data_IF_868163073575
#
_entry.id   IF_868163073575
#
_cell.length_a   1.000
_cell.length_b   1.000
_cell.length_c   1.000
_cell.angle_alpha   90.00
_cell.angle_beta   90.00
_cell.angle_gamma   90.00
#
_symmetry.space_group_name_H-M   'P 1'
#
loop_
_entity.id
_entity.type
_entity.pdbx_description
1 polymer ?
#
# COMPACT_ATOMS: atom_id res chain seq x y z
N UNK A 1 6.46 -9.24 -15.94
CA UNK A 1 4.99 -9.09 -15.71
C UNK A 1 4.63 -8.99 -17.24
N UNK A 2 3.26 -9.14 -17.00
CA UNK A 2 3.17 -8.87 -18.81
C UNK A 2 2.65 -7.76 -19.03
N UNK A 3 3.27 -7.15 -19.97
CA UNK A 3 3.13 -5.54 -20.87
C UNK A 3 2.02 -5.17 -20.20
N UNK A 4 0.70 -5.85 -20.13
CA UNK A 4 -0.98 -5.31 -19.69
C UNK A 4 -0.99 -4.53 -18.48
N UNK A 5 -0.03 -5.53 -17.53
CA UNK A 5 0.07 -5.18 -16.53
C UNK A 5 0.88 -4.23 -15.49
N UNK A 6 2.10 -4.11 -16.55
CA UNK A 6 2.49 -2.89 -16.67
C UNK A 6 2.13 -1.83 -16.84
N UNK A 7 1.52 -1.44 -17.87
CA UNK A 7 0.56 -0.22 -18.47
C UNK A 7 -0.07 -0.48 -17.51
N UNK A 8 -1.12 -0.77 -17.06
CA UNK A 8 -1.73 -0.65 -15.68
C UNK A 8 -1.12 0.25 -14.93
N UNK A 9 -0.08 -0.15 -14.40
CA UNK A 9 0.99 0.22 -13.41
C UNK A 9 1.74 1.28 -13.45
N UNK A 10 1.60 1.78 -14.80
CA UNK A 10 1.76 3.36 -15.42
C UNK A 10 0.82 4.13 -15.56
N UNK A 11 0.13 3.34 -16.04
CA UNK A 11 -1.32 4.22 -15.64
C UNK A 11 -1.92 4.72 -14.23
N UNK A 12 -1.51 3.81 -13.23
CA UNK A 12 -2.15 4.49 -12.00
C UNK A 12 -1.19 5.11 -11.42
N UNK A 13 0.35 5.51 -11.49
CA UNK A 13 1.58 5.57 -11.55
C UNK A 13 0.85 7.56 -11.78
N UNK A 14 0.62 7.77 -13.15
CA UNK A 14 0.03 8.93 -13.89
C UNK A 14 -0.93 8.91 -13.24
N UNK A 15 -2.02 8.94 -13.23
CA UNK A 15 -3.27 9.42 -12.60
C UNK A 15 -2.84 9.87 -10.80
N UNK A 16 -2.06 9.38 -10.33
CA UNK A 16 -1.32 9.58 -8.87
C UNK A 16 -0.45 10.84 -8.94
N UNK A 17 0.24 10.56 -9.77
CA UNK A 17 1.02 12.19 -9.82
C UNK A 17 -0.13 13.39 -10.36
N UNK A 18 -0.72 13.36 -11.51
CA UNK A 18 -1.58 14.43 -12.01
C UNK A 18 -2.22 14.84 -10.60
N UNK A 19 -2.89 13.50 -9.89
CA UNK A 19 -3.47 13.94 -8.59
C UNK A 19 -2.99 15.14 -7.65
N UNK A 20 -1.86 15.72 -7.23
CA UNK A 20 -1.25 16.77 -7.09
C UNK A 20 -1.62 17.84 -7.51
N UNK A 21 -1.77 18.10 -8.98
CA UNK A 21 -2.09 19.27 -9.39
C UNK A 21 -3.67 19.20 -9.55
N UNK A 22 -4.35 18.71 -9.70
CA UNK A 22 -5.83 18.34 -9.31
C UNK A 22 -6.45 19.00 -8.06
N UNK A 23 -5.92 18.28 -7.34
CA UNK A 23 -5.56 19.03 -5.83
C UNK A 23 -5.43 20.61 -5.86
N UNK A 24 -4.53 20.87 -6.35
CA UNK A 24 -3.99 22.43 -6.19
C UNK A 24 -5.28 23.01 -7.02
N UNK A 25 -5.47 23.05 -8.49
CA UNK A 25 -6.74 23.55 -9.25
C UNK A 25 -8.04 23.48 -8.57
N UNK A 26 -8.11 22.24 -8.02
CA UNK A 26 -9.85 22.33 -6.65
C UNK A 26 -9.37 22.90 -5.85
N UNK A 27 -8.59 24.00 -4.99
CA UNK A 27 -8.05 24.41 -4.20
C UNK A 27 -9.08 25.34 -4.21
N UNK A 28 -8.39 26.26 -4.89
CA UNK A 28 -9.32 28.10 -5.18
C UNK A 28 -9.49 28.76 -4.03
N UNK A 29 -11.08 28.80 -3.75
CA UNK A 29 -11.65 29.22 -3.02
C UNK A 29 -12.18 28.62 -2.12
N UNK A 30 -11.62 27.25 -1.92
CA UNK A 30 -12.47 26.36 -0.73
C UNK A 30 -11.67 25.93 0.06
N UNK A 31 -12.22 25.72 1.36
CA UNK A 31 -11.08 24.96 2.73
C UNK A 31 -11.01 24.21 2.31
N UNK A 32 -9.53 24.16 2.42
CA UNK A 32 -8.67 22.98 2.34
C UNK A 32 -9.20 21.33 2.90
N UNK A 33 -9.31 21.67 4.35
CA UNK A 33 -9.88 20.74 5.29
C UNK A 33 -11.71 20.58 4.65
N UNK A 34 -12.40 21.34 4.44
CA UNK A 34 -13.59 20.91 3.77
C UNK A 34 -13.53 20.18 1.96
N UNK A 35 -12.56 20.35 1.69
CA UNK A 35 -12.38 19.79 0.47
C UNK A 35 -12.11 18.04 0.76
N UNK A 36 -11.19 18.12 1.54
CA UNK A 36 -10.32 16.65 1.94
C UNK A 36 -11.70 15.85 2.60
N UNK A 37 -12.73 16.78 3.06
CA UNK A 37 -14.01 15.90 3.96
C UNK A 37 -14.98 15.36 2.78
N UNK A 38 -15.54 16.46 1.67
CA UNK A 38 -16.05 16.10 0.56
C UNK A 38 -15.22 15.35 -0.21
N UNK A 39 -14.16 15.11 -0.91
CA UNK A 39 -13.38 14.49 -1.50
C UNK A 39 -13.74 12.62 -0.57
N UNK A 40 -13.58 12.45 0.63
CA UNK A 40 -13.65 10.83 1.23
C UNK A 40 -15.11 10.83 1.74
N UNK A 41 -16.03 11.77 1.37
CA UNK A 41 -17.05 11.64 1.28
C UNK A 41 -17.76 10.70 0.53
N UNK A 42 -16.85 11.40 -1.19
CA UNK A 42 -17.85 10.70 -2.31
C UNK A 42 -16.98 9.42 -2.77
N UNK A 43 -15.86 9.44 -1.81
CA UNK A 43 -15.33 7.94 -2.11
C UNK A 43 -15.88 7.01 -1.38
N UNK A 44 -16.83 7.20 -0.20
CA UNK A 44 -16.84 6.33 1.09
C UNK A 44 -18.10 5.77 0.85
N UNK A 45 -19.22 6.56 0.22
CA UNK A 45 -20.36 6.65 0.08
C UNK A 45 -20.39 5.20 -1.16
N UNK A 46 -19.89 5.17 -2.21
CA UNK A 46 -19.53 3.56 -2.94
C UNK A 46 -19.16 2.48 -2.20
N UNK A 47 -17.84 3.05 -1.77
CA UNK A 47 -17.02 1.89 -1.21
C UNK A 47 -17.32 1.17 0.34
N UNK A 48 -18.18 1.72 0.91
CA UNK A 48 -18.66 0.91 2.14
C UNK A 48 -19.87 0.21 1.84
N UNK A 49 -20.69 0.48 0.73
CA UNK A 49 -21.39 -1.00 0.38
C UNK A 49 -20.84 -2.09 -0.82
N UNK A 50 -20.03 -1.68 -0.92
CA UNK A 50 -18.81 -2.69 -2.30
C UNK A 50 -17.87 -3.28 -0.91
N UNK A 51 -17.23 -3.07 -0.39
CA UNK A 51 -16.00 -3.37 0.43
C UNK A 51 -16.40 -3.93 2.01
N UNK A 52 -16.36 -5.10 2.37
CA UNK A 52 -16.91 -5.65 3.90
C UNK A 52 -16.18 -5.03 4.61
N UNK A 53 -16.54 -5.28 5.81
CA UNK A 53 -15.85 -4.64 7.12
C UNK A 53 -14.36 -5.41 7.22
N UNK A 54 -13.70 -4.84 7.80
CA UNK A 54 -12.02 -5.47 7.76
C UNK A 54 -11.98 -6.34 9.47
N UNK A 55 -11.30 -7.45 8.74
CA UNK A 55 -11.00 -8.37 10.33
C UNK A 55 -10.55 -7.41 11.75
N UNK A 56 -9.96 -5.96 11.64
CA UNK A 56 -8.93 -5.23 12.43
C UNK A 56 -10.26 -5.48 13.64
N UNK A 57 -9.08 -5.19 14.90
CA UNK A 57 -10.04 -4.60 16.22
C UNK A 57 -10.07 -2.88 15.48
N UNK A 58 -11.27 -2.54 15.52
CA UNK A 58 -11.85 -1.01 15.50
C UNK A 58 -11.00 0.19 15.94
N UNK A 59 -9.68 -0.15 17.12
CA UNK A 59 -8.73 0.67 17.54
C UNK A 59 -7.83 1.10 16.24
N UNK A 60 -7.62 -0.08 15.61
CA UNK A 60 -6.60 0.06 14.32
C UNK A 60 -7.17 0.53 13.58
N UNK A 61 -8.48 0.10 13.36
CA UNK A 61 -8.76 0.94 12.12
C UNK A 61 -9.02 2.35 12.40
N UNK A 62 -9.16 3.10 13.37
CA UNK A 62 -9.28 4.26 13.79
C UNK A 62 -8.03 4.88 13.72
N UNK A 63 -7.00 3.79 14.48
CA UNK A 63 -5.76 4.67 14.63
C UNK A 63 -4.95 4.78 12.99
N UNK A 64 -4.95 3.93 11.56
CA UNK A 64 -4.75 4.06 10.49
C UNK A 64 -5.26 5.01 9.61
N UNK A 65 -6.97 5.30 10.43
CA UNK A 65 -7.44 6.70 9.81
C UNK A 65 -6.78 7.44 9.91
N UNK A 66 -7.12 7.83 11.15
CA UNK A 66 -5.96 9.12 11.84
C UNK A 66 -5.06 9.73 10.91
N UNK A 67 -3.89 8.69 11.18
CA UNK A 67 -2.74 8.89 10.61
C UNK A 67 -2.47 9.06 9.09
N UNK A 68 -3.07 7.92 8.58
CA UNK A 68 -2.63 7.24 7.30
C UNK A 68 -4.01 8.50 6.31
N UNK A 69 -4.54 8.20 7.19
CA UNK A 69 -5.86 9.10 5.73
C UNK A 69 -6.17 10.79 6.56
N UNK A 70 -6.93 11.11 7.92
CA UNK A 70 -7.31 12.11 8.08
C UNK A 70 -5.94 13.04 7.97
N UNK A 71 -4.79 12.48 8.74
CA UNK A 71 -3.54 13.19 9.00
C UNK A 71 -2.77 13.64 7.90
N UNK A 72 -2.37 12.79 6.51
CA UNK A 72 -1.94 12.82 5.71
C UNK A 72 -2.48 13.85 4.88
N UNK A 73 -3.87 13.04 4.31
CA UNK A 73 -4.48 14.12 3.16
C UNK A 73 -5.01 16.14 3.96
N UNK A 74 -4.72 15.68 5.06
CA UNK A 74 -5.41 17.34 6.04
C UNK A 74 -4.03 18.17 6.00
N UNK A 75 -3.52 17.97 6.28
CA UNK A 75 -1.92 18.34 6.22
C UNK A 75 -1.68 18.68 4.77
N UNK A 76 -1.77 17.15 3.72
CA UNK A 76 -1.23 18.01 2.90
C UNK A 76 -1.97 18.77 2.00
N UNK A 77 -3.10 19.27 2.11
CA UNK A 77 -3.92 19.83 1.53
C UNK A 77 -4.10 21.31 1.91
N UNK A 78 -3.85 21.34 3.34
CA UNK A 78 -3.49 22.40 4.02
C UNK A 78 -2.06 22.76 3.53
N UNK A 79 -0.89 21.95 3.20
CA UNK A 79 -0.10 22.57 2.74
C UNK A 79 -0.06 23.39 1.03
N UNK A 80 -0.71 22.74 0.36
CA UNK A 80 -0.93 23.47 -0.83
C UNK A 80 -1.68 24.93 -0.65
N UNK A 81 -2.40 24.89 0.37
CA UNK A 81 -3.12 26.13 0.53
C UNK A 81 -2.17 27.07 0.93
N UNK A 82 -1.29 26.44 1.71
CA UNK A 82 0.06 27.30 1.85
C UNK A 82 1.20 27.72 0.81
N UNK A 83 0.44 27.83 -0.03
CA UNK A 83 1.47 27.94 -1.61
C UNK A 83 2.69 26.73 -1.27
N UNK A 84 2.57 25.58 -1.09
CA UNK A 84 3.42 24.64 -1.40
C UNK A 84 3.20 24.43 -2.88
N UNK A 85 4.12 24.49 -3.66
CA UNK A 85 4.03 23.98 -5.08
C UNK A 85 3.96 22.57 -5.32
N UNK A 86 2.68 22.22 -6.48
CA UNK A 86 2.10 20.78 -6.40
C UNK A 86 3.20 19.70 -6.96
N UNK A 87 4.36 20.10 -7.56
CA UNK A 87 5.20 19.10 -8.19
C UNK A 87 6.05 18.89 -7.18
N UNK A 88 6.27 19.91 -6.26
CA UNK A 88 7.19 19.65 -4.68
C UNK A 88 6.51 18.92 -3.43
N UNK A 89 5.09 19.34 -3.62
CA UNK A 89 5.03 18.65 -2.70
C UNK A 89 4.49 16.86 -2.61
N UNK A 90 4.35 16.23 -4.29
CA UNK A 90 4.76 15.00 -4.79
C UNK A 90 5.80 14.53 -4.46
N UNK A 91 7.59 14.84 -4.51
CA UNK A 91 8.59 14.61 -4.41
C UNK A 91 8.38 14.73 -2.82
N UNK A 92 8.21 15.87 -1.80
CA UNK A 92 8.61 15.72 -0.22
C UNK A 92 8.05 14.72 0.17
N UNK A 93 6.43 14.69 -0.43
CA UNK A 93 5.71 13.10 0.55
C UNK A 93 6.60 11.84 -0.11
N UNK A 94 7.50 11.66 -0.26
CA UNK A 94 8.17 10.56 -0.54
C UNK A 94 8.92 10.45 0.43
N UNK A 95 9.54 11.15 1.29
CA UNK A 95 9.82 11.54 2.89
C UNK A 95 9.29 10.31 3.65
N UNK A 96 8.03 9.55 3.43
CA UNK A 96 7.02 8.89 3.80
C UNK A 96 8.11 7.73 4.51
N UNK A 97 8.36 7.16 3.44
CA UNK A 97 9.52 5.94 3.00
C UNK A 97 10.14 5.77 3.74
N UNK A 98 11.24 6.85 4.15
CA UNK A 98 12.22 6.72 4.97
C UNK A 98 12.00 6.75 6.24
N UNK A 99 10.51 7.70 6.67
CA UNK A 99 9.91 7.89 7.85
C UNK A 99 9.45 6.67 8.47
N UNK A 100 9.15 5.76 7.34
CA UNK A 100 7.99 4.53 7.63
C UNK A 100 9.49 3.19 8.06
N UNK A 101 10.41 3.14 8.03
CA UNK A 101 11.47 2.71 8.03
C UNK A 101 11.94 2.67 9.30
N UNK A 102 12.36 4.28 9.84
CA UNK A 102 12.66 4.21 10.99
C UNK A 102 11.65 4.59 12.05
N UNK A 103 9.76 4.37 12.27
CA UNK A 103 9.55 4.51 13.15
C UNK A 103 9.08 2.94 12.91
N UNK A 104 9.26 1.92 12.14
CA UNK A 104 9.16 0.59 12.40
C UNK A 104 10.25 -0.18 13.31
N UNK A 105 11.40 0.31 13.20
CA UNK A 105 12.67 0.50 13.74
C UNK A 105 12.42 0.19 15.02
N UNK A 106 11.95 1.85 15.44
CA UNK A 106 10.99 2.21 16.80
C UNK A 106 10.17 1.33 17.83
N UNK A 107 8.75 1.84 16.79
CA UNK A 107 7.70 0.89 17.38
C UNK A 107 7.37 -1.15 17.16
N UNK A 108 8.42 -1.03 16.52
CA UNK A 108 8.21 -2.57 16.32
C UNK A 108 9.62 -3.49 16.50
N UNK A 109 10.85 -2.26 16.79
CA UNK A 109 11.66 -3.20 17.09
C UNK A 109 12.45 -3.92 15.86
N UNK A 110 11.96 -3.63 14.54
CA UNK A 110 12.30 -4.20 12.91
C UNK A 110 13.98 -3.55 12.96
N UNK A 111 14.94 -4.68 12.67
CA UNK A 111 16.26 -4.00 12.89
C UNK A 111 16.38 -3.40 10.65
N UNK A 112 16.83 -2.17 10.87
CA UNK A 112 17.30 -1.89 9.25
C UNK A 112 18.25 -2.27 9.19
N UNK A 113 18.08 -3.26 7.65
CA UNK A 113 18.61 -3.42 6.64
C UNK A 113 19.89 -2.58 6.53
N UNK A 114 21.38 -2.91 6.12
CA UNK A 114 22.27 -1.80 6.03
C UNK A 114 22.09 -0.50 4.57
N UNK A 115 21.48 -1.17 3.75
CA UNK A 115 20.35 -0.81 2.45
C UNK A 115 19.85 -0.16 2.36
N UNK A 116 18.87 -0.26 3.59
CA UNK A 116 17.81 0.85 4.14
C UNK A 116 18.17 2.11 4.57
N UNK A 117 19.38 2.08 5.81
CA UNK A 117 19.61 2.72 6.40
C UNK A 117 20.75 4.07 5.28
N UNK A 118 21.14 3.66 4.41
CA UNK A 118 22.36 4.11 3.31
C UNK A 118 20.63 4.82 2.63
N UNK A 119 19.79 4.52 1.98
CA UNK A 119 19.02 4.77 1.20
C UNK A 119 17.95 5.97 2.46
N UNK A 120 17.77 5.89 3.60
CA UNK A 120 17.35 6.32 4.35
C UNK A 120 17.94 8.16 3.90
N UNK A 121 19.36 7.68 4.54
CA UNK A 121 20.44 8.81 4.39
C UNK A 121 20.47 9.87 3.33
N UNK A 122 20.73 9.21 2.08
CA UNK A 122 20.69 9.71 1.06
C UNK A 122 19.50 10.11 0.22
N UNK A 123 18.33 9.61 1.00
CA UNK A 123 16.97 10.05 0.95
C UNK A 123 17.06 11.74 1.33
N UNK A 124 17.32 11.86 2.73
CA UNK A 124 16.91 12.81 3.67
C UNK A 124 18.19 13.97 3.08
N UNK A 125 19.41 13.89 2.73
CA UNK A 125 19.95 14.44 2.02
C UNK A 125 18.97 14.76 0.91
N UNK A 126 18.98 14.10 -0.12
CA UNK A 126 17.80 14.83 -1.15
C UNK A 126 17.05 15.89 -0.63
N UNK A 127 16.66 15.48 0.41
CA UNK A 127 15.38 16.05 0.89
C UNK A 127 15.80 17.19 1.40
N UNK A 128 16.65 17.53 1.80
CA UNK A 128 17.81 18.94 2.99
C UNK A 128 18.19 19.62 1.62
N UNK A 129 18.48 19.09 0.21
CA UNK A 129 19.27 19.74 -0.70
C UNK A 129 17.60 20.24 -1.33
N UNK A 130 16.42 19.71 -1.70
CA UNK A 130 14.95 20.27 -2.17
C UNK A 130 14.66 21.91 -0.69
N UNK A 131 15.07 21.78 -0.31
CA UNK A 131 14.56 22.50 1.23
C UNK A 131 15.13 23.36 1.24
N UNK A 132 16.71 23.10 0.82
CA UNK A 132 17.77 24.54 1.17
C UNK A 132 17.50 25.38 -0.77
N UNK A 133 16.86 24.87 -1.53
CA UNK A 133 17.14 25.08 -2.52
C UNK A 133 15.84 25.66 -3.63
N UNK A 134 14.65 25.82 -2.12
CA UNK A 134 13.37 25.93 -2.57
C UNK A 134 12.77 27.28 -3.04
N UNK A 135 12.74 27.80 -3.72
CA UNK A 135 12.30 29.17 -4.38
C UNK A 135 11.54 29.74 -3.07
N UNK A 136 12.05 31.23 -3.23
CA UNK A 136 11.40 32.33 -2.29
C UNK A 136 9.98 32.47 -2.40
N UNK A 137 9.11 32.30 -3.11
CA UNK A 137 7.71 31.62 -3.58
C UNK A 137 6.95 30.60 -2.56
N UNK A 138 8.38 29.78 -2.02
CA UNK A 138 7.51 28.54 -1.35
C UNK A 138 7.40 28.72 -0.21
N UNK A 139 6.85 28.55 0.73
CA UNK A 139 6.87 29.27 2.06
C UNK A 139 7.07 27.72 3.15
N UNK A 140 8.05 28.40 3.85
CA UNK A 140 9.02 27.56 5.17
C UNK A 140 7.76 26.29 5.71
N UNK A 141 6.84 27.55 6.17
CA UNK A 141 5.72 26.47 7.03
C UNK A 141 4.89 25.43 6.25
N UNK A 142 4.86 25.64 4.31
CA UNK A 142 4.02 24.61 3.72
C UNK A 142 4.86 23.90 3.46
N UNK A 143 6.35 23.60 3.58
CA UNK A 143 7.28 22.86 3.53
C UNK A 143 7.04 21.72 4.53
N UNK A 144 7.34 22.39 6.09
CA UNK A 144 7.12 21.93 7.22
C UNK A 144 6.05 20.92 7.20
N UNK A 145 4.81 21.83 7.02
CA UNK A 145 3.81 20.86 6.68
C UNK A 145 3.25 19.74 5.42
N UNK A 146 4.15 19.79 4.81
CA UNK A 146 4.14 18.82 3.91
C UNK A 146 5.41 17.56 4.52
N UNK A 147 6.02 17.62 4.86
CA UNK A 147 7.11 16.84 5.63
C UNK A 147 6.18 16.03 7.16
N UNK A 148 5.17 16.87 7.58
CA UNK A 148 4.20 16.45 8.78
C UNK A 148 3.33 15.31 8.20
N UNK A 149 2.96 15.79 6.66
CA UNK A 149 1.96 14.90 6.17
C UNK A 149 2.70 13.54 5.85
N UNK A 150 3.84 13.27 5.21
CA UNK A 150 5.07 12.66 5.15
C UNK A 150 4.80 11.93 6.41
N UNK A 151 4.98 12.41 7.75
CA UNK A 151 5.37 11.57 8.95
C UNK A 151 3.82 11.21 9.17
N UNK A 152 3.16 11.32 8.99
CA UNK A 152 1.94 10.93 9.69
C UNK A 152 1.42 9.78 8.97
N UNK A 153 1.60 10.13 7.50
CA UNK A 153 1.47 8.73 6.39
C UNK A 153 2.34 7.64 7.01
N UNK A 154 3.82 7.85 7.40
CA UNK A 154 3.77 6.91 7.87
C UNK A 154 4.42 6.36 8.88
N UNK A 155 3.56 7.21 9.79
CA UNK A 155 2.92 6.32 11.30
C UNK A 155 1.91 5.49 11.24
N UNK A 156 1.32 5.99 10.12
CA UNK A 156 0.13 4.96 9.66
C UNK A 156 0.43 3.66 9.06
N UNK A 157 1.35 3.69 8.54
CA UNK A 157 1.82 2.22 7.73
C UNK A 157 2.77 1.48 8.60
N UNK A 158 2.89 2.00 9.57
CA UNK A 158 3.49 0.97 10.42
C UNK A 158 2.47 0.66 11.64
N UNK A 159 1.26 1.12 11.98
CA UNK A 159 0.39 0.91 12.83
C UNK A 159 -0.45 -0.04 11.87
N UNK A 160 -1.06 0.35 10.44
CA UNK A 160 -1.21 -0.77 9.36
C UNK A 160 -0.09 -2.01 9.63
N UNK A 161 0.77 -2.24 9.48
CA UNK A 161 1.87 -3.39 9.43
C UNK A 161 1.31 -3.83 11.08
N UNK A 162 1.90 -3.29 12.30
CA UNK A 162 0.95 -3.46 13.24
C UNK A 162 0.02 -4.43 13.50
N UNK A 163 -1.01 -4.47 12.56
CA UNK A 163 -2.64 -4.56 12.68
C UNK A 163 -2.10 -6.28 11.87
N UNK A 164 -1.35 -5.84 10.85
CA UNK A 164 -1.41 -6.96 9.80
C UNK A 164 -0.67 -7.93 10.78
N UNK A 165 0.44 -7.81 11.49
CA UNK A 165 1.22 -8.89 12.30
C UNK A 165 0.47 -9.58 13.47
N UNK A 166 -0.47 -8.79 14.07
CA UNK A 166 -1.34 -9.27 14.96
C UNK A 166 -2.08 -10.14 14.59
N UNK A 167 -2.95 -10.12 13.44
CA UNK A 167 -3.72 -11.27 12.61
C UNK A 167 -3.19 -12.26 12.67
N UNK A 168 -2.09 -11.87 11.83
CA UNK A 168 -1.60 -13.37 12.00
C UNK A 168 -0.80 -14.36 12.63
N UNK A 169 -0.91 -13.67 14.04
CA UNK A 169 -0.47 -14.45 15.38
C UNK A 169 -1.58 -14.44 15.97
N UNK A 170 -2.92 -14.01 15.82
CA UNK A 170 -4.12 -14.05 16.80
C UNK A 170 -5.24 -14.87 15.92
N UNK A 171 -5.35 -15.61 16.79
CA UNK A 171 -6.82 -16.69 17.07
C UNK A 171 -6.89 -18.05 15.43
N UNK A 172 -7.01 -19.24 15.94
CA UNK A 172 -7.01 -20.49 15.78
C UNK A 172 -8.93 -20.61 15.71
N UNK A 173 -9.46 -19.21 16.29
CA UNK A 173 -11.03 -19.29 16.72
C UNK A 173 -12.13 -18.82 16.29
N UNK A 174 -11.60 -17.72 15.37
CA UNK A 174 -12.98 -16.92 14.61
C UNK A 174 -13.52 -17.73 13.37
N UNK A 175 -14.76 -18.86 14.04
CA UNK A 175 -15.22 -19.48 13.03
C UNK A 175 -16.03 -19.11 11.65
N UNK A 176 -16.11 -20.01 10.85
CA UNK A 176 -17.00 -19.34 9.40
C UNK A 176 -16.62 -18.68 8.51
N UNK A 177 -15.22 -19.74 8.05
CA UNK A 177 -15.85 -20.21 6.50
C UNK A 177 -15.17 -19.19 5.12
N UNK A 178 -14.33 -18.68 5.22
CA UNK A 178 -13.36 -17.74 4.14
C UNK A 178 -12.20 -18.05 4.33
N UNK A 179 -11.69 -17.98 3.43
CA UNK A 179 -9.89 -18.03 3.43
C UNK A 179 -9.53 -16.45 3.45
N UNK A 180 -8.35 -15.92 4.01
CA UNK A 180 -8.06 -14.96 4.06
C UNK A 180 -7.60 -14.62 2.87
N UNK A 181 -7.93 -13.16 1.92
CA UNK A 181 -7.61 -12.71 1.22
C UNK A 181 -6.27 -11.03 1.25
N UNK A 182 -5.39 -11.81 1.00
CA UNK A 182 -4.55 -10.31 1.59
C UNK A 182 -4.79 -9.22 1.25
N UNK A 183 -5.10 -9.06 -0.35
CA UNK A 183 -5.49 -8.08 -0.62
C UNK A 183 -6.78 -7.55 -0.57
N UNK A 184 -7.56 -8.23 -0.45
CA UNK A 184 -9.17 -7.75 0.10
C UNK A 184 -9.10 -7.09 1.76
N UNK A 185 -8.12 -7.97 2.53
CA UNK A 185 -7.94 -7.25 4.14
C UNK A 185 -7.36 -6.34 3.54
N UNK A 186 -6.50 -5.89 2.74
CA UNK A 186 -6.00 -4.35 2.85
C UNK A 186 -7.09 -3.41 1.83
N UNK A 187 -7.42 -3.62 1.18
CA UNK A 187 -8.58 -2.81 0.74
C UNK A 187 -9.86 -2.94 2.14
N UNK A 188 -9.95 -3.43 2.22
CA UNK A 188 -11.35 -3.41 3.58
C UNK A 188 -10.10 -2.62 4.41
N UNK A 189 -8.96 -2.55 5.15
CA UNK A 189 -8.55 -1.46 5.97
C UNK A 189 -8.89 -0.10 5.47
N UNK A 190 -8.26 0.46 4.10
CA UNK A 190 -8.43 1.52 3.52
C UNK A 190 -9.37 2.09 3.55
N UNK A 191 -10.74 1.75 3.35
CA UNK A 191 -11.62 1.83 3.20
C UNK A 191 -12.18 2.13 4.07
N UNK A 192 -12.32 1.61 4.93
CA UNK A 192 -13.27 1.70 6.43
C UNK A 192 -12.45 2.56 7.27
N UNK A 193 -11.11 2.97 7.25
CA UNK A 193 -10.19 3.66 7.72
C UNK A 193 -10.42 5.14 7.23
N UNK A 194 -10.80 5.30 6.19
CA UNK A 194 -11.64 6.51 5.78
C UNK A 194 -12.77 6.92 5.98
N UNK A 195 -13.65 6.31 7.21
CA UNK A 195 -15.14 7.10 7.76
C UNK A 195 -14.48 7.77 8.98
N UNK A 196 -13.07 7.68 9.32
CA UNK A 196 -12.64 8.82 10.45
C UNK A 196 -12.34 10.45 9.80
N UNK A 197 -12.57 10.13 8.19
CA UNK A 197 -12.19 11.31 7.50
C UNK A 197 -13.15 12.61 7.92
N UNK A 198 -14.66 12.61 7.31
CA UNK A 198 -15.38 13.35 6.98
C UNK A 198 -15.81 14.34 7.82
N UNK A 199 -16.09 13.50 9.24
CA UNK A 199 -16.65 14.71 10.51
C UNK A 199 -15.53 15.21 11.23
N UNK A 200 -14.38 14.92 11.21
CA UNK A 200 -13.45 15.58 11.90
C UNK A 200 -12.99 16.89 11.11
N UNK A 201 -12.87 16.40 9.56
CA UNK A 201 -12.30 17.54 8.36
C UNK A 201 -13.20 18.80 8.29
N UNK A 202 -14.54 17.89 8.12
CA UNK A 202 -15.95 19.42 8.21
C UNK A 202 -16.06 20.26 9.46
N UNK A 203 -15.78 19.61 10.67
CA UNK A 203 -15.59 19.84 12.29
C UNK A 203 -14.16 21.07 12.28
N UNK A 204 -13.17 20.47 11.91
CA UNK A 204 -11.95 21.51 11.92
C UNK A 204 -12.14 22.51 10.77
N UNK A 205 -13.05 22.52 9.67
CA UNK A 205 -13.23 23.39 8.64
C UNK A 205 -14.25 24.54 9.04
N UNK A 206 -15.40 23.99 9.61
CA UNK A 206 -16.07 24.75 10.44
C UNK A 206 -15.27 25.53 11.77
N UNK A 207 -14.54 24.95 12.56
CA UNK A 207 -13.74 25.98 13.34
C UNK A 207 -12.83 26.79 13.12
N UNK A 208 -12.32 26.46 11.64
CA UNK A 208 -10.89 27.31 11.26
C UNK A 208 -11.58 28.41 10.19
N UNK A 209 -12.27 28.34 9.54
CA UNK A 209 -12.81 28.74 8.27
C UNK A 209 -14.01 29.44 8.92
N UNK A 210 -14.83 28.88 9.64
CA UNK A 210 -16.37 29.02 9.85
C UNK A 210 -17.69 28.91 9.45
N UNK A 211 -18.58 28.69 9.63
CA UNK A 211 -19.79 28.60 9.07
C UNK A 211 -20.50 29.39 7.60
N UNK A 212 -20.19 30.48 7.87
CA UNK A 212 -20.29 30.77 6.23
C UNK A 212 -19.43 30.63 5.13
N UNK A 213 -18.02 30.80 5.82
CA UNK A 213 -17.26 30.14 4.38
C UNK A 213 -17.72 28.97 4.10
N UNK A 214 -17.87 27.83 4.81
CA UNK A 214 -18.12 26.47 4.52
C UNK A 214 -19.46 26.66 3.58
N UNK A 215 -20.27 27.73 4.23
CA UNK A 215 -21.59 27.58 3.79
C UNK A 215 -21.68 28.18 2.43
N UNK A 216 -20.78 29.45 1.91
CA UNK A 216 -20.41 30.02 0.79
C UNK A 216 -20.10 28.98 -0.49
N UNK A 217 -18.77 28.26 0.27
CA UNK A 217 -18.38 27.01 -0.95
C UNK A 217 -19.42 25.91 -0.80
N UNK A 218 -20.43 25.66 -0.33
CA UNK A 218 -21.23 24.46 -0.29
C UNK A 218 -22.26 24.78 -1.39
N UNK A 219 -22.43 26.32 -1.45
CA UNK A 219 -23.30 26.72 -2.22
C UNK A 219 -23.45 27.68 -3.64
N UNK A 220 -21.92 27.71 -3.68
CA UNK A 220 -21.53 28.39 -4.56
C UNK A 220 -20.09 27.65 -5.50
N UNK A 221 -20.35 26.65 -5.64
CA UNK A 221 -19.39 25.58 -6.18
C UNK A 221 -19.34 25.45 -7.43
N UNK A 222 -18.01 26.11 -7.61
CA UNK A 222 -17.35 26.23 -9.15
C UNK A 222 -16.94 24.70 -9.94
N UNK A 223 -16.32 24.99 -10.83
CA UNK A 223 -16.35 23.31 -11.95
C UNK A 223 -15.08 22.64 -11.36
N UNK A 224 -14.29 23.72 -10.59
CA UNK A 224 -12.48 23.53 -10.74
C UNK A 224 -12.79 22.73 -9.43
N UNK A 225 -13.44 22.78 -8.21
CA UNK A 225 -13.69 22.22 -6.86
C UNK A 225 -14.46 20.91 -7.62
N UNK A 226 -15.46 20.43 -8.15
CA UNK A 226 -16.47 19.12 -8.43
C UNK A 226 -15.47 18.35 -9.33
N UNK A 227 -14.83 18.95 -10.21
CA UNK A 227 -14.10 18.19 -11.55
C UNK A 227 -12.70 17.52 -10.43
N UNK A 228 -12.28 18.49 -9.94
CA UNK A 228 -11.34 17.62 -8.76
C UNK A 228 -11.58 17.05 -7.63
N UNK A 229 -12.58 17.26 -7.14
CA UNK A 229 -13.93 16.04 -6.06
C UNK A 229 -14.15 14.80 -6.71
N UNK A 230 -14.30 14.69 -7.99
CA UNK A 230 -14.60 13.42 -8.92
C UNK A 230 -13.17 13.04 -9.35
N UNK A 231 -12.28 13.18 -10.09
CA UNK A 231 -10.81 12.71 -10.05
C UNK A 231 -10.29 12.34 -9.29
N UNK A 232 -10.37 13.60 -8.19
CA UNK A 232 -9.52 12.80 -6.83
C UNK A 232 -10.03 11.36 -6.08
N UNK A 233 -11.64 11.48 -6.06
CA UNK A 233 -12.16 10.43 -5.44
C UNK A 233 -12.54 9.43 -6.28
N UNK A 234 -13.14 9.02 -7.55
CA UNK A 234 -12.85 7.99 -8.43
C UNK A 234 -12.22 7.74 -9.05
N UNK A 235 -11.22 8.75 -9.59
CA UNK A 235 -10.02 8.15 -10.82
C UNK A 235 -8.96 7.82 -9.77
N UNK A 236 -8.75 8.63 -9.03
CA UNK A 236 -7.26 8.33 -7.92
C UNK A 236 -7.56 7.57 -6.63
N UNK A 237 -8.50 7.24 -6.20
CA UNK A 237 -8.60 6.72 -5.23
C UNK A 237 -9.64 5.14 -5.88
N UNK A 238 -11.09 5.34 -5.93
CA UNK A 238 -11.39 4.08 -6.11
C UNK A 238 -10.91 3.38 -7.49
N UNK A 239 -10.85 4.14 -8.45
CA UNK A 239 -9.73 3.09 -9.64
C UNK A 239 -8.79 3.25 -9.73
N UNK A 240 -7.56 3.91 -9.04
CA UNK A 240 -6.50 4.07 -8.93
C UNK A 240 -6.26 2.81 -7.71
N UNK A 241 -7.09 3.10 -6.82
CA UNK A 241 -6.42 1.50 -5.59
C UNK A 241 -7.27 0.28 -5.81
N UNK A 242 -8.27 0.37 -6.76
CA UNK A 242 -8.80 -1.02 -7.24
C UNK A 242 -7.82 -1.71 -8.56
N UNK A 243 -7.21 -1.33 -9.12
CA UNK A 243 -6.25 -1.57 -10.08
C UNK A 243 -5.34 -1.95 -9.54
N UNK A 244 -4.01 -1.10 -8.38
CA UNK A 244 -2.97 -1.16 -7.80
C UNK A 244 -3.11 -2.75 -6.84
N UNK A 245 -4.38 -2.44 -5.88
CA UNK A 245 -4.76 -3.85 -5.46
C UNK A 245 -5.10 -4.88 -6.22
N UNK A 246 -5.65 -4.80 -7.55
CA UNK A 246 -5.38 -6.32 -8.55
C UNK A 246 -3.99 -6.63 -8.99
N UNK A 247 -3.13 -5.73 -9.12
CA UNK A 247 -1.55 -6.22 -9.53
C UNK A 247 -1.50 -6.17 -7.93
N UNK A 248 -1.43 -6.17 -7.13
CA UNK A 248 -0.30 -6.84 -5.86
C UNK A 248 -1.17 -8.03 -5.75
N UNK A 249 -2.48 -7.93 -5.87
CA UNK A 249 -2.77 -9.55 -5.75
C UNK A 249 -2.56 -10.96 -6.22
N UNK A 250 -2.42 -10.17 -8.14
CA UNK A 250 -1.91 -11.39 -9.10
C UNK A 250 -0.38 -10.74 -9.09
N UNK A 251 0.46 -9.95 -8.46
CA UNK A 251 1.95 -9.93 -8.88
C UNK A 251 2.96 -10.20 -7.31
N UNK A 252 4.45 -10.01 -7.56
CA UNK A 252 5.27 -9.79 -6.52
C UNK A 252 4.90 -8.29 -6.28
N UNK A 253 4.82 -7.93 -5.08
CA UNK A 253 4.83 -6.90 -4.47
C UNK A 253 6.40 -5.92 -4.90
N UNK A 254 7.13 -6.25 -5.05
CA UNK A 254 8.59 -6.12 -6.04
C UNK A 254 8.35 -5.93 -7.34
N UNK A 255 7.78 -6.56 -7.92
CA UNK A 255 7.65 -6.10 -9.51
C UNK A 255 6.58 -4.87 -9.13
N UNK A 256 5.44 -4.95 -8.40
CA UNK A 256 4.43 -3.53 -8.60
C UNK A 256 5.08 -2.30 -8.07
N UNK A 257 5.33 -2.20 -7.02
CA UNK A 257 5.73 -1.27 -6.22
C UNK A 257 6.72 -0.01 -6.75
N UNK A 258 7.47 -0.42 -7.60
CA UNK A 258 8.69 0.05 -8.23
C UNK A 258 8.34 1.27 -8.88
N UNK A 259 6.90 1.05 -10.22
CA UNK A 259 6.12 1.89 -10.81
C UNK A 259 5.75 2.78 -9.56
N UNK A 260 5.30 3.27 -8.10
CA UNK A 260 4.94 4.35 -7.94
C UNK A 260 6.43 5.10 -7.30
N UNK A 261 7.56 4.98 -7.91
CA UNK A 261 8.47 5.89 -8.00
C UNK A 261 8.24 6.64 -9.31
N UNK A 262 7.80 6.42 -10.26
CA UNK A 262 6.92 7.52 -11.46
C UNK A 262 6.00 8.65 -11.05
N UNK A 263 5.75 8.09 -9.75
CA UNK A 263 4.25 9.53 -9.39
C UNK A 263 4.76 10.72 -8.72
N UNK A 264 6.16 11.17 -8.52
CA UNK A 264 6.83 12.58 -8.18
C UNK A 264 6.89 12.72 -10.09
N UNK A 265 7.90 12.78 -10.49
CA UNK A 265 8.46 12.49 -11.83
C UNK A 265 7.31 12.75 -12.71
N UNK A 266 6.45 12.39 -12.65
CA UNK A 266 4.76 12.40 -13.52
C UNK A 266 4.13 13.86 -12.68
N UNK A 267 4.31 13.83 -11.58
CA UNK A 267 3.61 15.23 -10.54
C UNK A 267 4.21 16.25 -10.48
N UNK A 268 5.69 16.60 -11.07
CA UNK A 268 6.50 17.68 -11.69
C UNK A 268 6.30 17.73 -13.00
N UNK A 269 5.96 16.95 -13.93
CA UNK A 269 6.15 16.87 -15.10
C UNK A 269 4.68 17.65 -15.88
N UNK A 270 3.42 17.15 -14.51
CA UNK A 270 2.12 18.36 -15.01
C UNK A 270 2.13 19.33 -14.03
N UNK A 271 3.06 19.35 -13.31
CA UNK A 271 2.78 20.63 -12.51
C UNK A 271 3.13 21.63 -13.33
N UNK A 272 4.48 21.25 -14.04
CA UNK A 272 5.30 22.34 -15.27
C UNK A 272 4.01 22.75 -16.33
N UNK A 273 3.77 21.45 -17.11
CA UNK A 273 3.15 21.66 -17.89
C UNK A 273 1.40 22.15 -17.95
N UNK A 274 0.95 22.61 -15.99
CA UNK A 274 -0.63 22.83 -16.13
C UNK A 274 -0.37 23.63 -15.39
N UNK A 275 0.46 24.16 -14.58
CA UNK A 275 1.12 25.47 -13.50
C UNK A 275 1.61 26.15 -13.71
N UNK A 276 2.64 25.88 -15.19
CA UNK A 276 3.65 26.51 -15.33
C UNK A 276 5.29 26.56 -14.06
N UNK A 277 4.95 25.71 -13.19
CA UNK A 277 5.49 24.98 -12.16
C UNK A 277 6.98 24.68 -12.59
N UNK A 278 7.76 25.00 -12.64
CA UNK A 278 9.35 25.42 -13.54
C UNK A 278 10.38 24.52 -12.29
N UNK A 279 10.74 23.65 -11.81
CA UNK A 279 11.37 23.34 -10.99
C UNK A 279 12.85 23.62 -11.25
N UNK A 280 13.61 24.54 -9.90
CA UNK A 280 15.41 24.73 -10.39
C UNK A 280 16.21 23.48 -9.99
N UNK A 281 17.19 24.04 -9.90
CA UNK A 281 18.28 22.83 -10.30
C UNK A 281 18.68 22.56 -8.66
N UNK A 282 18.21 22.82 -7.77
CA UNK A 282 18.04 22.20 -6.55
C UNK A 282 17.15 21.21 -6.14
N UNK A 283 16.05 21.77 -6.69
CA UNK A 283 14.57 21.33 -6.78
C UNK A 283 14.82 19.81 -7.40
N UNK A 284 15.26 19.86 -8.73
CA UNK A 284 15.68 18.55 -9.59
C UNK A 284 16.74 17.59 -9.35
N UNK A 285 18.12 18.29 -8.70
CA UNK A 285 19.07 17.75 -8.21
C UNK A 285 18.80 16.58 -7.14
N UNK A 286 18.13 17.61 -6.00
CA UNK A 286 17.87 17.11 -4.90
C UNK A 286 16.72 16.30 -4.82
N UNK A 287 15.62 16.17 -5.81
CA UNK A 287 14.73 15.36 -6.23
C UNK A 287 14.89 13.75 -6.61
N UNK A 288 16.06 13.79 -7.19
CA UNK A 288 16.92 12.85 -8.23
C UNK A 288 17.59 12.19 -7.21
N UNK A 289 18.04 12.85 -5.93
CA UNK A 289 18.68 11.93 -4.86
C UNK A 289 18.05 11.59 -4.06
N UNK A 290 16.82 12.35 -3.74
CA UNK A 290 15.48 11.44 -2.81
C UNK A 290 15.21 10.70 -3.06
N UNK A 291 14.63 10.48 -4.93
CA UNK A 291 14.03 9.06 -5.62
C UNK A 291 15.26 8.23 -5.22
N UNK A 292 16.90 8.30 -5.81
CA UNK A 292 17.52 7.60 -5.49
C UNK A 292 17.42 6.74 -4.12
N UNK A 293 17.47 7.51 -3.03
CA UNK A 293 17.61 7.21 -1.54
C UNK A 293 16.35 6.17 -1.20
N UNK A 294 14.95 6.70 -1.70
CA UNK A 294 13.82 5.91 -1.58
C UNK A 294 14.13 4.48 -2.72
N UNK A 295 14.59 4.36 -3.73
CA UNK A 295 14.86 3.29 -4.32
C UNK A 295 15.66 2.23 -3.67
N UNK A 296 16.96 2.51 -3.03
CA UNK A 296 18.08 1.66 -2.23
C UNK A 296 17.06 1.47 -0.88
N UNK A 297 15.98 2.35 -0.37
CA UNK A 297 15.48 1.59 0.83
C UNK A 297 14.38 1.05 0.34
N UNK A 298 13.66 1.15 -0.74
CA UNK A 298 12.73 -0.54 -0.89
C UNK A 298 13.13 -1.58 -1.53
N UNK A 299 14.53 -1.44 -1.89
CA UNK A 299 15.21 -2.31 -2.69
C UNK A 299 14.91 -2.52 -3.47
N UNK A 300 14.88 -1.10 -4.71
CA UNK A 300 14.46 -1.69 -6.28
C UNK A 300 15.73 -1.77 -7.23
N UNK A 301 16.99 -1.73 -6.60
CA UNK A 301 17.76 -1.31 -6.67
C UNK A 301 18.75 -2.84 -6.27
N UNK A 302 18.64 -3.75 -5.85
CA UNK A 302 19.36 -4.63 -5.33
C UNK A 302 18.93 -5.80 -6.44
N UNK A 303 19.91 -6.63 -6.75
CA UNK A 303 20.29 -7.30 -7.50
C UNK A 303 20.05 -8.54 -6.82
N UNK A 304 19.07 -9.54 -7.53
CA UNK A 304 18.42 -10.57 -7.16
C UNK A 304 19.90 -11.51 -6.52
N UNK A 305 19.43 -12.07 -5.85
CA UNK A 305 20.73 -13.11 -5.23
C UNK A 305 20.45 -14.84 -6.64
N UNK A 306 21.42 -14.07 -7.46
CA UNK A 306 21.26 -15.98 -8.43
C UNK A 306 21.06 -16.69 -7.79
N UNK A 307 19.90 -17.68 -8.47
CA UNK A 307 19.52 -18.70 -7.65
C UNK A 307 20.91 -19.88 -7.47
N UNK A 308 21.02 -19.82 -6.01
CA UNK A 308 22.45 -21.12 -6.60
C UNK A 308 21.73 -22.56 -7.24
N UNK A 309 22.50 -23.02 -7.76
CA UNK A 309 22.33 -23.96 -8.95
C UNK A 309 21.97 -24.92 -8.01
N UNK A 310 20.92 -25.97 -8.41
CA UNK A 310 20.55 -26.68 -7.36
C UNK A 310 22.26 -27.82 -7.76
N UNK A 311 22.74 -27.96 -6.69
CA UNK A 311 23.81 -29.27 -6.30
C UNK A 311 23.01 -30.45 -6.80
N UNK A 312 23.54 -31.13 -8.35
CA UNK A 312 23.23 -32.43 -8.82
C UNK A 312 23.32 -33.15 -7.81
N UNK A 313 22.52 -33.79 -7.28
CA UNK A 313 22.71 -35.31 -6.81
C UNK A 313 23.74 -36.25 -7.34
N UNK A 314 24.76 -36.51 -7.09
CA UNK A 314 25.63 -37.80 -7.97
C UNK A 314 23.90 -38.83 -7.87
N UNK A 315 24.78 -39.35 -8.77
CA UNK A 315 23.37 -40.52 -9.03
C UNK A 315 23.96 -41.97 -8.11
N UNK A 316 23.68 -42.21 -7.02
CA UNK A 316 24.50 -42.91 -6.18
C UNK A 316 24.98 -44.44 -6.69
N UNK A 317 26.02 -44.09 -6.03
CA UNK A 317 27.54 -45.75 -6.25
C UNK A 317 26.34 -46.75 -6.21
N UNK A 318 26.39 -47.82 -7.19
CA UNK A 318 25.91 -48.62 -7.20
C UNK A 318 27.25 -50.10 -6.41
N UNK A 319 26.06 -50.38 -4.96
CA UNK A 319 27.37 -51.57 -4.27
C UNK A 319 27.07 -52.64 -5.14
N UNK A 320 28.17 -53.66 -5.45
CA UNK A 320 28.38 -54.51 -5.91
C UNK A 320 27.85 -55.76 -5.99
N UNK A 321 26.89 -56.63 -6.87
CA UNK A 321 26.29 -57.99 -6.80
C UNK A 321 27.62 -58.81 -6.52
N UNK A 322 27.51 -59.32 -4.85
CA UNK A 322 27.86 -60.46 -4.52
C UNK A 322 27.11 -61.40 -5.17
N UNK A 323 27.90 -62.16 -6.19
CA UNK A 323 27.49 -63.61 -6.77
C UNK A 323 27.10 -64.81 -5.40
N UNK A 324 26.21 -65.57 -5.46
CA UNK A 324 25.98 -67.12 -4.91
C UNK A 324 25.61 -67.68 -5.78
N UNK A 325 26.61 -68.96 -6.16
CA UNK A 325 26.55 -70.22 -6.99
C UNK A 325 25.16 -71.14 -6.48
N UNK A 326 24.27 -71.67 -7.50
CA UNK A 326 23.05 -72.23 -6.45
C UNK A 326 23.45 -73.50 -6.64
N UNK A 327 22.52 -74.56 -5.50
CA UNK A 327 21.91 -76.28 -5.72
C UNK A 327 20.82 -76.07 -5.67
N UNK A 328 20.20 -77.00 -5.84
CA UNK A 328 18.80 -77.50 -5.62
C UNK A 328 18.73 -78.79 -6.08
N UNK A 329 18.18 -79.78 -5.53
CA UNK A 329 16.98 -80.14 -5.04
C UNK A 329 16.48 -80.93 -3.93
N UNK A 330 15.26 -80.65 -3.64
CA UNK A 330 14.16 -81.49 -3.01
C UNK A 330 12.72 -81.04 -2.70
N UNK A 331 12.52 -82.49 -2.71
CA UNK A 331 10.59 -82.73 -3.21
C UNK A 331 10.00 -82.49 -1.99
N UNK A 332 8.43 -82.18 -2.00
CA UNK A 332 7.50 -82.40 -0.97
C UNK A 332 6.16 -81.79 -1.24
N UNK A 333 5.30 -82.45 -2.32
CA UNK A 333 3.83 -82.81 -2.02
C UNK A 333 2.99 -81.59 -1.62
N UNK A 334 1.63 -81.22 -2.69
CA UNK A 334 0.33 -80.91 -2.82
C UNK A 334 -0.20 -82.17 -2.13
N UNK A 335 -1.30 -82.21 -1.36
CA UNK A 335 -3.12 -81.23 -1.82
C UNK A 335 -3.46 -81.64 -0.14
N UNK A 336 -4.71 -80.67 -0.37
CA UNK A 336 -6.37 -80.55 0.08
C UNK A 336 -7.01 -79.19 1.14
N UNK A 337 -8.19 -79.29 1.21
CA UNK A 337 -9.23 -79.44 0.85
C UNK A 337 -10.26 -78.68 0.88
N UNK A 338 -11.35 -78.59 0.14
CA UNK A 338 -12.87 -77.84 -0.30
C UNK A 338 -13.18 -76.92 0.62
N UNK A 339 -14.07 -76.19 0.68
CA UNK A 339 -15.88 -75.82 0.53
C UNK A 339 -16.61 -75.97 1.70
N UNK A 340 -17.25 -74.96 1.89
CA UNK A 340 -18.56 -75.02 2.64
C UNK A 340 -18.81 -73.90 3.05
N UNK A 341 -19.95 -73.19 2.65
CA UNK A 341 -21.21 -72.75 2.67
C UNK A 341 -21.80 -71.78 3.78
N UNK A 342 -22.59 -71.04 3.46
CA UNK A 342 -23.63 -70.84 4.57
C UNK A 342 -24.08 -68.95 4.88
N UNK A 343 -24.77 -68.21 4.22
CA UNK A 343 -25.80 -67.29 4.53
C UNK A 343 -26.38 -67.60 4.99
N UNK A 344 -27.19 -66.51 5.95
CA UNK A 344 -27.60 -65.33 6.64
C UNK A 344 -28.43 -65.90 7.66
N UNK A 345 -28.50 -64.83 8.47
CA UNK A 345 -29.60 -64.84 10.00
C UNK A 345 -29.76 -63.56 10.47
N UNK A 346 -31.09 -62.59 10.28
CA UNK A 346 -31.50 -61.66 11.30
C UNK A 346 -31.46 -61.42 12.77
N UNK A 347 -31.65 -60.63 13.12
CA UNK A 347 -33.19 -60.01 13.99
C UNK A 347 -32.61 -58.95 15.11
N UNK A 348 -33.19 -57.80 15.05
CA UNK A 348 -33.66 -56.70 15.35
C UNK A 348 -33.68 -56.55 16.88
N UNK A 349 -33.28 -56.07 17.59
CA UNK A 349 -34.02 -55.05 18.66
C UNK A 349 -33.58 -53.65 19.40
N UNK A 350 -33.90 -52.44 19.06
CA UNK A 350 -34.83 -51.86 19.40
C UNK A 350 -34.29 -50.87 21.39
N UNK A 351 -34.62 -49.72 20.93
CA UNK A 351 -34.28 -48.62 21.77
C UNK A 351 -34.16 -48.46 23.48
N UNK A 352 -33.23 -47.63 23.93
CA UNK A 352 -33.65 -46.74 24.64
C UNK A 352 -33.18 -45.16 23.80
#
# INVERSE_FOLDING_TARGET
>A
MPLRSSLLAVLVAVVWGVNFVVIDLGLGDMPPTLFVALRFLVVLVPAIFLVPRPRARWRDVLLVGTFMSLGQFGLLYTALALGMPAGLASLVLQAQVGLTVLFAAAALREVPTRSQLVGVLVGAAGLVVVGVGRSASTPALAFVVTLAAAASWAVGNVIARRAGLRRDQGSPSAHHGSPSRPGLDGLSMTVWSALVVPVPMLGLSLALDGPAAVGHALTHLTLAPVVSTLYTAWLASLVGYGIWNTLLARHPASAVVPFTMLVPPVGMLAAWVVLDEVPNAAELVGGVVLLLGVATTTGVLRRRPRAARPTRAEPGVVAPHTAEPGDNPGLGEVPGDRAGFGSPGATRARSR
#
